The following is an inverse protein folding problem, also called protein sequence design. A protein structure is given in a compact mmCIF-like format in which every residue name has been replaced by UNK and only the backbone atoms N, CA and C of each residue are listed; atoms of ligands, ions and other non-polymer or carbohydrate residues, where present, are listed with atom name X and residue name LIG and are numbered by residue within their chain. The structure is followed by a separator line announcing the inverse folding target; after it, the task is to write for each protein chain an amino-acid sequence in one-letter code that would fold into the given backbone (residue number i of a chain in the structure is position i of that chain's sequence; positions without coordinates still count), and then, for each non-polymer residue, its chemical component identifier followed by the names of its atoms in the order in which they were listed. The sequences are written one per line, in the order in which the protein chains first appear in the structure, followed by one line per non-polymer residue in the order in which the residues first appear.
data_IF_511254649021
#
_entry.id   IF_511254649021
#
_cell.length_a   1.000
_cell.length_b   1.000
_cell.length_c   1.000
_cell.angle_alpha   90.00
_cell.angle_beta   90.00
_cell.angle_gamma   90.00
#
_symmetry.space_group_name_H-M   'P 1'
#
loop_
_entity.id
_entity.type
_entity.pdbx_description
1 polymer ?
#
# COMPACT_ATOMS: atom_id res chain seq x y z
N UNK A 1 13.82 -8.30 55.80
CA UNK A 1 14.44 -7.98 54.58
C UNK A 1 14.29 -9.41 53.81
N UNK A 2 13.46 -9.36 52.87
CA UNK A 2 13.23 -8.92 51.71
C UNK A 2 14.11 -9.68 50.73
N UNK A 3 14.42 -11.02 49.84
CA UNK A 3 15.15 -11.78 49.08
C UNK A 3 14.27 -12.98 48.73
N UNK A 4 13.85 -12.85 47.75
CA UNK A 4 13.85 -14.06 46.57
C UNK A 4 12.61 -14.83 46.50
N UNK A 5 11.92 -14.16 46.00
CA UNK A 5 10.80 -14.32 44.95
C UNK A 5 10.00 -13.80 43.81
N UNK A 6 11.34 -14.20 42.88
CA UNK A 6 11.14 -13.10 41.87
C UNK A 6 12.03 -13.88 40.83
N UNK A 7 11.90 -15.65 40.74
CA UNK A 7 12.65 -16.45 39.74
C UNK A 7 11.71 -17.03 38.49
N UNK A 8 10.38 -16.56 38.51
CA UNK A 8 9.87 -16.84 37.49
C UNK A 8 8.78 -15.78 36.37
N UNK A 9 9.37 -15.03 36.13
CA UNK A 9 8.79 -13.85 35.16
C UNK A 9 9.56 -13.45 34.19
N UNK A 10 10.80 -14.61 33.78
CA UNK A 10 11.89 -13.89 32.61
C UNK A 10 11.15 -14.42 30.89
N UNK A 11 10.05 -15.32 31.31
CA UNK A 11 9.88 -16.10 29.65
C UNK A 11 8.37 -15.22 29.75
N UNK A 12 7.90 -15.03 28.56
CA UNK A 12 6.83 -13.90 28.18
C UNK A 12 6.61 -12.52 29.08
N UNK A 13 7.23 -11.45 27.70
CA UNK A 13 6.67 -11.30 26.40
C UNK A 13 7.69 -11.13 25.31
N UNK A 14 8.04 -11.36 24.59
CA UNK A 14 8.70 -11.36 23.34
C UNK A 14 7.26 -10.82 22.86
N UNK A 15 6.31 -9.50 22.80
CA UNK A 15 5.67 -9.06 21.97
C UNK A 15 6.54 -8.65 21.10
N UNK A 16 6.61 -8.97 19.71
CA UNK A 16 7.02 -8.84 18.47
C UNK A 16 5.97 -7.44 18.06
N UNK A 17 5.60 -6.61 18.36
CA UNK A 17 5.12 -5.48 18.04
C UNK A 17 5.73 -5.00 16.62
N UNK A 18 5.11 -5.44 15.59
CA UNK A 18 5.91 -4.34 14.18
C UNK A 18 5.13 -2.98 14.77
N UNK A 19 5.86 -1.94 15.49
CA UNK A 19 5.52 -1.21 15.73
C UNK A 19 5.69 0.14 14.59
N UNK A 20 5.38 1.22 14.59
CA UNK A 20 5.42 1.89 13.05
C UNK A 20 6.74 1.90 13.24
N UNK A 21 7.44 1.84 11.93
CA UNK A 21 9.07 1.96 11.47
C UNK A 21 9.31 3.23 12.30
N UNK A 22 11.06 3.07 12.88
CA UNK A 22 11.39 4.27 12.98
C UNK A 22 11.29 5.43 11.98
N UNK A 23 10.18 6.49 12.46
CA UNK A 23 10.14 7.87 11.44
C UNK A 23 11.56 8.39 11.72
N UNK A 24 12.42 7.73 10.68
CA UNK A 24 14.03 8.40 9.89
C UNK A 24 13.19 9.25 9.37
N UNK A 25 13.31 10.29 9.46
CA UNK A 25 12.62 11.54 8.99
C UNK A 25 13.24 10.97 7.18
N UNK A 26 12.81 12.09 6.09
CA UNK A 26 12.65 11.90 4.71
C UNK A 26 14.24 11.88 4.89
N UNK A 27 15.09 11.39 4.48
CA UNK A 27 16.44 11.16 3.70
C UNK A 27 16.28 12.79 3.43
N UNK A 28 17.24 13.78 3.66
CA UNK A 28 16.93 15.29 3.06
C UNK A 28 18.00 15.27 1.53
N UNK A 29 19.11 13.79 1.55
CA UNK A 29 19.61 13.85 0.22
C UNK A 29 19.58 12.70 -0.83
N UNK A 30 17.95 12.88 -0.90
CA UNK A 30 17.27 11.88 -1.82
C UNK A 30 18.11 12.40 -3.50
N UNK A 31 18.39 11.53 -3.96
CA UNK A 31 19.18 11.21 -4.93
C UNK A 31 17.95 10.69 -6.16
N UNK A 32 17.56 11.20 -6.88
CA UNK A 32 16.18 10.90 -8.15
C UNK A 32 16.77 11.48 -8.77
N UNK A 33 17.00 10.93 -10.04
CA UNK A 33 17.15 11.75 -11.23
C UNK A 33 15.17 12.02 -12.10
N UNK A 34 14.45 11.92 -11.44
CA UNK A 34 13.32 11.81 -11.43
C UNK A 34 12.54 13.70 -11.19
N UNK A 35 12.37 14.73 -12.06
CA UNK A 35 11.89 15.79 -12.08
C UNK A 35 10.61 16.44 -11.35
N UNK A 36 10.03 17.49 -10.84
CA UNK A 36 8.88 17.45 -9.87
C UNK A 36 8.10 18.20 -10.89
N UNK A 37 7.72 17.95 -12.25
CA UNK A 37 6.83 18.44 -12.83
C UNK A 37 6.59 17.36 -13.95
N UNK A 38 6.62 15.46 -13.86
CA UNK A 38 6.68 15.05 -14.81
C UNK A 38 5.40 14.34 -14.50
N UNK A 39 4.40 13.95 -15.28
CA UNK A 39 3.41 12.93 -14.40
C UNK A 39 3.53 11.47 -15.53
N UNK A 40 3.96 10.08 -14.73
CA UNK A 40 4.14 9.33 -15.75
C UNK A 40 2.99 8.60 -15.37
N UNK A 41 1.84 8.26 -16.65
CA UNK A 41 0.80 7.39 -17.21
C UNK A 41 1.00 5.94 -17.51
N UNK A 42 0.45 5.42 -16.25
CA UNK A 42 0.59 3.70 -16.89
C UNK A 42 -0.25 2.98 -17.03
N UNK A 43 -0.85 1.48 -17.65
CA UNK A 43 -1.78 1.13 -17.48
C UNK A 43 -1.34 0.06 -16.31
N UNK A 44 -2.49 -0.34 -15.79
CA UNK A 44 -2.14 -1.45 -14.42
C UNK A 44 -3.37 -2.95 -14.65
N UNK A 45 -2.77 -4.07 -14.96
CA UNK A 45 -3.91 -4.69 -15.17
C UNK A 45 -3.44 -6.28 -14.28
N UNK A 46 -4.42 -6.61 -13.17
CA UNK A 46 -4.38 -7.37 -12.44
C UNK A 46 -5.19 -8.64 -12.48
N UNK A 47 -4.72 -9.64 -12.33
CA UNK A 47 -6.10 -10.78 -12.31
C UNK A 47 -5.38 -11.80 -11.92
N UNK A 48 -7.05 -12.34 -10.74
CA UNK A 48 -6.33 -13.49 -9.47
C UNK A 48 -7.40 -14.14 -10.54
N UNK A 49 -7.23 -15.68 -10.44
CA UNK A 49 -8.13 -16.77 -10.87
C UNK A 49 -7.86 -17.89 -9.90
N UNK A 50 -8.83 -18.41 -9.46
CA UNK A 50 -8.89 -19.66 -8.51
C UNK A 50 -9.88 -20.47 -8.95
N UNK A 51 -9.09 -21.97 -9.23
CA UNK A 51 -10.25 -22.61 -10.03
C UNK A 51 -9.81 -24.10 -9.19
N UNK A 52 -11.18 -24.82 -8.78
CA UNK A 52 -11.22 -25.99 -8.05
C UNK A 52 -12.50 -26.93 -8.10
N UNK A 53 -12.59 -27.86 -7.94
CA UNK A 53 -14.17 -28.64 -8.12
C UNK A 53 -15.04 -27.94 -6.86
N UNK A 54 -14.97 -26.58 -6.07
CA UNK A 54 -15.83 -26.66 -5.00
C UNK A 54 -16.02 -24.76 -5.55
N UNK A 55 -15.04 -24.01 -6.30
CA UNK A 55 -15.28 -22.90 -6.38
C UNK A 55 -14.01 -22.68 -8.13
N UNK A 56 -14.75 -21.66 -8.98
CA UNK A 56 -14.47 -21.30 -9.57
C UNK A 56 -14.68 -19.40 -9.51
N UNK A 57 -13.55 -18.66 -8.96
CA UNK A 57 -13.53 -17.27 -9.26
C UNK A 57 -12.44 -16.75 -9.90
N UNK A 58 -12.49 -15.89 -10.62
CA UNK A 58 -11.58 -14.97 -11.98
C UNK A 58 -12.10 -13.60 -11.78
N UNK A 59 -11.65 -12.97 -11.45
CA UNK A 59 -11.64 -11.38 -10.82
C UNK A 59 -10.04 -10.80 -11.46
N UNK A 60 -10.31 -9.60 -12.11
CA UNK A 60 -9.45 -9.12 -12.98
C UNK A 60 -9.58 -7.41 -12.54
N UNK A 61 -8.95 -6.93 -12.48
CA UNK A 61 -8.88 -5.29 -12.12
C UNK A 61 -8.31 -5.03 -13.43
N UNK A 62 -8.21 -3.77 -13.93
CA UNK A 62 -7.66 -2.83 -14.96
C UNK A 62 -8.00 -1.37 -14.77
N UNK A 63 -7.22 -0.84 -14.55
CA UNK A 63 -6.54 0.81 -13.94
C UNK A 63 -5.06 1.10 -14.59
N UNK A 64 -6.04 2.64 -14.87
CA UNK A 64 -4.62 3.95 -15.50
C UNK A 64 -4.31 4.19 -13.97
N UNK A 65 -2.84 4.54 -13.98
CA UNK A 65 -2.42 4.67 -12.99
C UNK A 65 -1.37 5.90 -13.43
N UNK A 66 -1.73 7.29 -12.38
CA UNK A 66 -1.17 8.69 -12.85
C UNK A 66 -0.31 8.73 -11.69
N UNK A 67 1.13 8.40 -11.79
CA UNK A 67 2.76 8.98 -11.17
C UNK A 67 2.91 10.09 -11.14
N UNK A 68 2.59 10.95 -10.30
CA UNK A 68 2.84 12.51 -10.28
C UNK A 68 4.64 12.48 -9.19
N UNK A 69 5.29 13.35 -10.04
CA UNK A 69 6.89 13.33 -8.97
C UNK A 69 6.46 14.91 -7.85
N UNK A 70 6.13 14.70 -6.49
CA UNK A 70 6.15 15.29 -5.88
C UNK A 70 6.99 16.56 -5.49
N UNK A 71 8.05 15.52 -5.51
CA UNK A 71 9.28 15.58 -5.01
C UNK A 71 10.36 14.99 -5.59
N UNK A 72 11.55 15.41 -5.58
CA UNK A 72 12.71 14.05 -5.53
C UNK A 72 12.17 12.88 -4.14
N UNK A 73 12.43 11.44 -5.24
CA UNK A 73 12.01 10.31 -4.35
C UNK A 73 10.41 10.70 -3.36
N UNK A 74 9.61 11.53 -3.78
CA UNK A 74 8.15 11.64 -3.46
C UNK A 74 7.45 11.80 -4.44
N UNK A 75 6.65 10.42 -4.32
CA UNK A 75 5.60 9.88 -5.48
C UNK A 75 4.53 10.14 -5.34
N UNK A 76 3.45 10.80 -5.96
CA UNK A 76 1.87 10.63 -5.81
C UNK A 76 1.16 9.42 -6.80
N UNK A 77 0.80 8.63 -6.18
CA UNK A 77 -0.07 7.83 -7.30
C UNK A 77 -1.46 7.91 -6.80
N UNK A 78 -2.23 8.14 -8.26
CA UNK A 78 -3.36 7.42 -8.77
C UNK A 78 -3.99 6.75 -9.17
N UNK A 79 -5.03 6.28 -9.02
CA UNK A 79 -5.71 5.08 -9.85
C UNK A 79 -6.79 5.86 -10.58
N UNK A 80 -7.03 5.72 -11.94
CA UNK A 80 -8.53 6.55 -12.95
C UNK A 80 -8.79 4.96 -13.60
N UNK A 81 -9.78 5.32 -13.95
CA UNK A 81 -10.70 4.16 -15.27
C UNK A 81 -11.09 2.86 -14.50
N UNK A 82 -10.83 2.80 -13.10
CA UNK A 82 -10.43 1.99 -12.88
C UNK A 82 -11.91 0.78 -13.13
N UNK A 83 -11.56 -0.44 -13.63
CA UNK A 83 -12.45 -1.19 -13.81
C UNK A 83 -12.61 -2.61 -13.52
N UNK A 84 -13.31 -3.51 -12.67
CA UNK A 84 -13.53 -4.63 -12.03
C UNK A 84 -14.29 -5.28 -13.00
N UNK A 85 -13.66 -6.92 -13.52
CA UNK A 85 -14.60 -7.79 -14.05
C UNK A 85 -14.64 -8.67 -13.48
N UNK A 86 -15.25 -9.91 -13.50
CA UNK A 86 -15.17 -11.06 -13.03
C UNK A 86 -16.79 -11.45 -12.45
N UNK A 87 -16.72 -13.23 -12.02
CA UNK A 87 -17.74 -13.23 -11.76
C UNK A 87 -18.18 -13.57 -10.13
N UNK A 88 -19.16 -13.18 -9.39
CA UNK A 88 -19.29 -13.30 -8.39
C UNK A 88 -19.35 -11.55 -7.60
N UNK A 89 -18.89 -10.40 -8.63
CA UNK A 89 -18.36 -9.35 -7.92
C UNK A 89 -19.88 -8.34 -7.59
N UNK A 90 -20.13 -8.17 -6.24
CA UNK A 90 -21.16 -7.68 -6.00
C UNK A 90 -21.51 -5.82 -6.28
N UNK A 91 -20.54 -5.45 -5.83
CA UNK A 91 -20.19 -3.76 -5.61
C UNK A 91 -18.93 -3.32 -6.41
N UNK A 92 -19.83 -3.28 -8.66
CA UNK A 92 -18.47 -2.69 -9.03
C UNK A 92 -18.00 -0.99 -8.86
N UNK A 93 -19.05 -0.33 -8.25
CA UNK A 93 -19.38 0.95 -8.20
C UNK A 93 -18.64 1.52 -7.24
N UNK A 94 -18.84 1.19 -5.56
CA UNK A 94 -18.11 1.22 -4.74
C UNK A 94 -16.64 0.68 -4.90
N UNK A 95 -16.40 -0.16 -5.39
CA UNK A 95 -14.87 -0.78 -5.47
C UNK A 95 -14.14 0.65 -6.32
N UNK A 96 -14.52 0.84 -7.58
CA UNK A 96 -14.38 2.19 -8.08
C UNK A 96 -13.99 3.41 -7.61
N UNK A 97 -14.74 3.83 -6.99
CA UNK A 97 -15.20 5.07 -5.86
C UNK A 97 -13.97 4.91 -4.97
N UNK A 98 -14.21 3.63 -4.23
CA UNK A 98 -13.07 3.53 -2.91
C UNK A 98 -11.49 3.67 -3.84
N UNK A 99 -11.12 3.20 -4.73
CA UNK A 99 -9.88 2.97 -5.36
C UNK A 99 -9.44 4.77 -6.10
N UNK A 100 -10.09 5.08 -6.42
CA UNK A 100 -10.12 6.36 -7.48
C UNK A 100 -9.91 7.72 -6.20
N UNK A 101 -10.63 7.97 -5.14
CA UNK A 101 -10.96 8.81 -4.34
C UNK A 101 -9.97 9.56 -4.29
N UNK A 102 -9.13 8.69 -3.42
CA UNK A 102 -7.85 9.61 -2.70
C UNK A 102 -6.17 8.93 -3.20
N UNK A 103 -5.36 9.93 -3.97
CA UNK A 103 -4.16 9.42 -4.56
C UNK A 103 -3.35 9.26 -2.85
N UNK A 104 -2.31 8.28 -3.41
CA UNK A 104 -1.55 7.45 -2.25
C UNK A 104 0.05 8.65 -2.37
N UNK A 105 1.02 8.48 -1.52
CA UNK A 105 1.80 9.07 -1.48
C UNK A 105 3.21 7.95 -1.28
N UNK A 106 3.75 7.67 -1.55
CA UNK A 106 5.26 7.16 -1.43
C UNK A 106 6.63 7.38 -1.81
N UNK A 107 7.32 7.16 -0.75
CA UNK A 107 9.07 7.58 -0.65
C UNK A 107 9.08 6.60 -0.94
N UNK A 108 10.36 7.10 -2.76
CA UNK A 108 11.06 5.89 -3.30
C UNK A 108 12.17 5.97 -3.14
N UNK A 109 13.53 5.51 -3.01
CA UNK A 109 15.12 5.77 -3.16
C UNK A 109 15.79 4.44 -3.59
N UNK A 110 16.55 4.81 -4.60
CA UNK A 110 17.52 3.88 -5.02
C UNK A 110 16.49 2.55 -5.86
N UNK A 111 15.31 2.52 -6.14
CA UNK A 111 14.08 1.53 -6.55
C UNK A 111 13.63 0.90 -5.30
N UNK A 112 13.74 1.55 -4.34
CA UNK A 112 13.36 0.56 -3.38
C UNK A 112 12.18 0.79 -2.79
N UNK A 113 10.79 0.65 -2.24
CA UNK A 113 9.83 1.40 -2.03
C UNK A 113 10.14 1.63 -0.31
N UNK A 114 10.42 2.52 0.37
CA UNK A 114 9.67 3.00 1.39
C UNK A 114 8.40 3.13 2.30
N UNK A 115 8.10 4.09 2.79
CA UNK A 115 6.89 4.99 3.37
C UNK A 115 5.56 4.90 1.96
N UNK A 116 4.81 4.74 2.96
CA UNK A 116 3.43 4.60 2.02
C UNK A 116 2.35 5.31 2.89
N UNK A 117 2.08 6.42 2.46
CA UNK A 117 0.77 7.18 2.77
C UNK A 117 -0.36 7.09 2.32
N UNK A 118 -1.22 7.12 2.70
CA UNK A 118 -3.08 6.80 2.21
C UNK A 118 -3.77 7.71 2.94
N UNK A 119 -5.15 7.75 2.88
CA UNK A 119 -5.91 8.53 3.60
C UNK A 119 -6.44 7.70 4.50
N UNK A 120 -6.47 8.33 5.93
CA UNK A 120 -7.10 7.49 7.22
C UNK A 120 -8.55 6.89 6.48
N UNK A 121 -9.42 7.45 6.00
CA UNK A 121 -10.95 7.14 5.96
C UNK A 121 -10.91 5.83 4.81
N UNK A 122 -10.12 5.67 3.80
CA UNK A 122 -9.78 4.37 3.23
C UNK A 122 -10.26 3.31 3.46
N UNK A 123 -10.83 2.20 3.29
CA UNK A 123 -11.15 1.11 3.45
C UNK A 123 -9.83 -0.18 3.58
N UNK A 124 -9.12 -0.43 4.23
CA UNK A 124 -8.35 -1.36 4.44
C UNK A 124 -7.60 -2.38 3.24
N UNK A 125 -8.61 -2.51 2.85
CA UNK A 125 -8.30 -3.39 1.19
C UNK A 125 -8.25 -2.57 0.30
N UNK A 126 -8.57 -1.13 0.26
CA UNK A 126 -8.49 -0.36 -1.15
C UNK A 126 -6.78 0.48 -0.56
#
# INVERSE_FOLDING_TARGET
MLIRLLALSCWAVATCYAGPLPQDGISRDCKSPMTTQQTILYTYVGENRIENQDAQHHVQVKANVEVGVVSPCIFSFKLADVDLQGVSVANRYAFKEALERHPMTVYIEDGIVGEIRHNAEELPWA
#
